data_IF_108511202290
#
_entry.id   IF_108511202290
#
_cell.length_a   1.000
_cell.length_b   1.000
_cell.length_c   1.000
_cell.angle_alpha   90.00
_cell.angle_beta   90.00
_cell.angle_gamma   90.00
#
_symmetry.space_group_name_H-M   'P 1'
#
loop_
_entity.id
_entity.type
_entity.pdbx_description
1 polymer ?
#
# COMPACT_ATOMS: atom_id res chain seq x y z
N UNK A 1 6.36 -3.41 -37.51
CA UNK A 1 5.84 -2.56 -36.26
C UNK A 1 7.69 -2.18 -35.14
N UNK A 2 7.98 -0.93 -36.01
CA UNK A 2 8.65 -0.06 -35.00
C UNK A 2 8.00 0.18 -33.74
N UNK A 3 8.68 -0.68 -32.91
CA UNK A 3 8.45 -0.22 -30.83
C UNK A 3 9.32 0.80 -30.65
N UNK A 4 9.43 1.68 -30.29
CA UNK A 4 10.59 2.45 -29.66
C UNK A 4 10.22 2.33 -28.37
N UNK A 5 11.96 2.38 -27.57
CA UNK A 5 11.94 2.29 -25.94
C UNK A 5 11.98 3.78 -25.97
N UNK A 6 10.30 4.07 -24.89
CA UNK A 6 10.50 5.47 -23.99
C UNK A 6 11.36 5.28 -23.11
N UNK A 7 11.45 4.81 -22.43
CA UNK A 7 12.53 5.13 -21.34
C UNK A 7 12.37 2.97 -20.73
N UNK A 8 13.99 2.94 -20.60
CA UNK A 8 14.77 1.28 -20.13
C UNK A 8 14.64 0.81 -18.70
N UNK A 9 14.25 1.84 -18.20
CA UNK A 9 14.94 1.80 -16.44
C UNK A 9 15.66 1.26 -16.01
N UNK A 10 16.96 1.84 -16.52
CA UNK A 10 18.12 0.94 -16.42
C UNK A 10 18.65 0.81 -14.84
N UNK A 11 17.99 1.96 -13.77
CA UNK A 11 18.81 1.76 -12.29
C UNK A 11 17.81 0.59 -11.68
N UNK A 12 16.70 0.48 -12.18
CA UNK A 12 16.02 -0.41 -11.82
C UNK A 12 16.32 -1.94 -12.01
N UNK A 13 16.94 -2.18 -13.03
CA UNK A 13 17.84 -3.22 -13.26
C UNK A 13 18.86 -3.74 -12.40
N UNK A 14 19.41 -2.38 -12.33
CA UNK A 14 21.05 -3.11 -11.60
C UNK A 14 21.09 -3.14 -10.07
N UNK A 15 19.51 -2.42 -9.59
CA UNK A 15 19.62 -2.56 -7.80
C UNK A 15 18.64 -3.70 -7.32
N UNK A 16 19.04 -4.98 -7.14
CA UNK A 16 18.51 -6.08 -6.23
C UNK A 16 16.66 -5.31 -5.73
N UNK A 17 17.05 -4.51 -4.71
CA UNK A 17 15.94 -4.30 -4.40
C UNK A 17 14.83 -2.96 -4.77
N UNK A 18 15.14 -2.39 -6.01
CA UNK A 18 14.66 -1.78 -7.13
C UNK A 18 13.63 -2.83 -7.67
N UNK A 19 14.49 -4.03 -8.31
CA UNK A 19 14.43 -4.98 -9.36
C UNK A 19 13.32 -5.80 -8.59
N UNK A 20 13.12 -5.99 -7.30
CA UNK A 20 11.91 -6.70 -6.77
C UNK A 20 10.86 -6.01 -5.95
N UNK A 21 11.36 -5.01 -6.04
CA UNK A 21 10.16 -3.75 -5.65
C UNK A 21 8.98 -3.91 -7.50
N UNK A 22 9.84 -3.42 -8.28
CA UNK A 22 9.09 -3.20 -9.59
C UNK A 22 8.46 -4.70 -9.76
N UNK A 23 9.19 -5.41 -9.69
CA UNK A 23 8.29 -7.11 -9.76
C UNK A 23 7.02 -7.42 -8.82
N UNK A 24 7.19 -6.88 -7.70
CA UNK A 24 6.45 -6.48 -6.83
C UNK A 24 5.54 -5.69 -7.24
N UNK A 25 5.09 -4.79 -7.75
CA UNK A 25 4.04 -3.76 -8.54
C UNK A 25 3.31 -4.66 -9.05
N UNK A 26 4.13 -5.44 -10.43
CA UNK A 26 3.73 -6.12 -11.58
C UNK A 26 3.00 -7.21 -11.37
N UNK A 27 3.46 -8.36 -9.96
CA UNK A 27 1.96 -9.11 -9.69
C UNK A 27 1.61 -8.81 -8.94
N UNK A 28 1.10 -7.60 -8.20
CA UNK A 28 0.15 -6.77 -7.66
C UNK A 28 -1.04 -6.49 -8.77
N UNK A 29 -0.54 -5.49 -9.55
CA UNK A 29 -1.29 -5.27 -10.73
C UNK A 29 -2.27 -6.81 -11.13
N UNK A 30 -1.44 -7.82 -11.41
CA UNK A 30 -1.43 -9.18 -12.35
C UNK A 30 -2.72 -9.47 -11.63
N UNK A 31 -2.63 -9.80 -9.92
CA UNK A 31 -3.19 -10.13 -8.85
C UNK A 31 -4.71 -9.55 -9.11
N UNK A 32 -4.51 -8.20 -9.20
CA UNK A 32 -5.99 -7.30 -8.58
C UNK A 32 -6.86 -7.28 -9.94
N UNK A 33 -6.24 -7.13 -11.10
CA UNK A 33 -7.09 -6.77 -12.30
C UNK A 33 -7.30 -7.98 -12.83
N UNK A 34 -8.87 -7.71 -12.97
CA UNK A 34 -9.11 -8.82 -14.11
C UNK A 34 -8.66 -8.20 -15.74
N UNK A 35 -8.49 -9.68 -16.29
CA UNK A 35 -8.25 -9.58 -18.13
C UNK A 35 -9.22 -8.72 -18.55
N UNK A 36 -8.62 -8.06 -19.53
CA UNK A 36 -9.36 -7.32 -20.25
C UNK A 36 -9.86 -5.95 -20.08
N UNK A 37 -9.84 -5.40 -19.05
CA UNK A 37 -10.26 -4.50 -17.93
C UNK A 37 -8.76 -2.71 -18.44
N UNK A 38 -9.27 -2.16 -19.73
CA UNK A 38 -8.24 -1.20 -20.03
C UNK A 38 -8.14 -0.03 -18.98
N UNK A 39 -7.29 -0.11 -17.75
CA UNK A 39 -7.53 0.82 -16.44
C UNK A 39 -6.39 1.59 -16.80
N UNK A 40 -7.10 3.15 -17.71
CA UNK A 40 -5.68 4.04 -17.90
C UNK A 40 -5.14 4.70 -16.86
N UNK A 41 -5.75 4.63 -15.54
CA UNK A 41 -5.61 5.05 -13.86
C UNK A 41 -4.44 4.20 -13.56
N UNK A 42 -4.86 2.97 -13.22
CA UNK A 42 -3.60 1.68 -12.96
C UNK A 42 -2.03 1.57 -13.82
N UNK A 43 -2.57 2.03 -14.86
CA UNK A 43 -1.12 1.95 -16.19
C UNK A 43 -0.26 2.69 -15.70
N UNK A 44 -1.17 4.47 -15.80
CA UNK A 44 -0.44 6.05 -14.83
C UNK A 44 0.09 5.81 -13.85
N UNK A 45 -0.47 4.83 -12.73
CA UNK A 45 0.00 4.64 -11.32
C UNK A 45 1.59 3.38 -11.19
N UNK A 46 0.72 2.80 -12.41
CA UNK A 46 2.35 1.85 -12.34
C UNK A 46 3.68 3.08 -13.04
N UNK A 47 3.36 3.46 -14.13
CA UNK A 47 4.37 4.37 -14.84
C UNK A 47 4.86 4.93 -13.70
N UNK A 48 4.42 5.72 -13.01
CA UNK A 48 4.68 7.12 -11.89
C UNK A 48 5.45 6.12 -11.07
N UNK A 49 5.31 4.88 -10.68
CA UNK A 49 5.62 4.18 -9.66
C UNK A 49 7.16 3.37 -10.01
N UNK A 50 7.19 2.99 -11.02
CA UNK A 50 8.36 2.73 -11.72
C UNK A 50 9.57 3.84 -12.19
N UNK A 51 8.87 5.22 -12.86
CA UNK A 51 9.95 6.46 -12.84
C UNK A 51 10.34 6.91 -11.37
N UNK A 52 9.22 6.87 -10.70
CA UNK A 52 9.81 7.28 -8.98
C UNK A 52 10.75 6.05 -8.42
N UNK A 53 10.32 4.74 -8.61
CA UNK A 53 11.86 4.12 -8.24
C UNK A 53 13.05 3.83 -8.90
N UNK A 54 13.20 4.34 -10.26
CA UNK A 54 14.34 4.45 -10.85
C UNK A 54 15.22 5.57 -9.92
N UNK A 55 14.61 6.56 -9.41
CA UNK A 55 15.27 7.58 -8.66
C UNK A 55 15.15 7.52 -7.36
N UNK A 56 14.68 6.96 -6.80
CA UNK A 56 14.30 6.69 -5.34
C UNK A 56 15.78 5.61 -4.68
N UNK A 57 16.34 5.81 -2.93
CA UNK A 57 16.76 4.90 -2.65
C UNK A 57 15.89 4.81 -1.59
N UNK A 58 15.16 4.99 -0.90
CA UNK A 58 14.14 4.75 0.48
C UNK A 58 13.03 4.12 -0.49
N UNK A 59 12.54 2.71 -0.61
CA UNK A 59 11.63 2.13 -1.11
C UNK A 59 10.45 1.91 -0.42
N UNK A 60 10.43 1.91 0.98
CA UNK A 60 8.96 1.53 1.86
C UNK A 60 7.95 2.32 1.37
N UNK A 61 8.28 3.70 1.58
CA UNK A 61 7.17 4.83 1.35
C UNK A 61 6.09 4.30 0.19
N UNK A 62 7.44 4.42 -1.18
CA UNK A 62 6.85 4.09 -2.44
C UNK A 62 6.24 2.66 -2.56
N UNK A 63 6.78 1.26 -1.85
CA UNK A 63 5.63 0.87 -1.89
C UNK A 63 4.28 0.48 -1.18
N UNK A 64 4.24 1.48 -0.18
CA UNK A 64 3.10 1.70 0.95
C UNK A 64 2.51 2.17 -0.11
N UNK A 65 2.58 3.22 -0.53
CA UNK A 65 2.17 4.67 -1.40
C UNK A 65 1.23 3.65 -2.21
N UNK A 66 2.23 2.75 -3.48
CA UNK A 66 1.60 2.27 -4.41
C UNK A 66 0.38 0.85 -4.22
N UNK A 67 0.53 0.43 -2.85
CA UNK A 67 -0.42 -0.43 -2.49
C UNK A 67 -1.57 -0.01 -2.06
N UNK A 68 -1.87 0.99 -1.66
CA UNK A 68 -3.00 2.05 -1.17
C UNK A 68 -3.46 2.38 -1.96
N UNK A 69 -2.74 3.07 -3.29
CA UNK A 69 -3.21 3.76 -4.45
C UNK A 69 -3.80 2.25 -5.17
N UNK A 70 -3.53 1.32 -5.17
CA UNK A 70 -3.85 0.24 -6.36
C UNK A 70 -5.25 -0.13 -5.49
N UNK A 71 -5.26 -0.85 -4.39
CA UNK A 71 -6.35 -0.77 -3.66
C UNK A 71 -7.38 0.21 -3.49
N UNK A 72 -7.46 1.25 -3.82
CA UNK A 72 -8.30 2.42 -4.11
C UNK A 72 -8.58 2.74 -5.37
N UNK A 73 -7.64 2.41 -6.32
CA UNK A 73 -8.08 2.39 -7.75
C UNK A 73 -9.04 0.75 -8.05
N UNK A 74 -8.73 0.26 -7.59
CA UNK A 74 -9.95 -1.27 -7.70
C UNK A 74 -11.02 -1.43 -6.58
N UNK A 75 -11.56 -0.20 -5.89
CA UNK A 75 -12.71 -0.47 -5.64
C UNK A 75 -12.14 -0.60 -3.83
N UNK A 76 -11.27 -0.69 -3.39
CA UNK A 76 -10.67 -1.17 -1.99
C UNK A 76 -10.71 0.32 -1.09
N UNK A 77 -10.76 1.04 -1.59
CA UNK A 77 -10.41 1.50 -0.18
C UNK A 77 -10.89 1.62 1.37
N UNK A 78 -9.72 1.45 2.62
CA UNK A 78 -10.52 1.39 3.07
C UNK A 78 -11.44 2.48 3.97
N UNK A 79 -12.43 2.67 4.78
CA UNK A 79 -12.85 3.43 5.49
C UNK A 79 -12.22 4.31 7.09
N UNK A 80 -11.46 5.34 6.87
CA UNK A 80 -10.72 5.86 7.97
C UNK A 80 -11.68 6.93 8.33
N UNK A 81 -12.57 7.19 7.69
CA UNK A 81 -13.26 8.92 8.39
C UNK A 81 -13.88 8.63 9.52
N UNK A 82 -14.67 7.48 9.27
CA UNK A 82 -15.85 7.18 10.30
C UNK A 82 -16.05 5.59 10.63
N UNK A 83 -16.91 5.43 11.61
CA UNK A 83 -17.11 4.20 12.08
C UNK A 83 -17.63 3.33 11.12
N UNK A 84 -17.49 1.77 10.56
CA UNK A 84 -18.33 1.26 9.49
C UNK A 84 -19.01 0.73 9.69
N UNK A 85 -19.23 0.92 11.25
CA UNK A 85 -21.27 0.33 11.64
C UNK A 85 -21.76 1.43 12.24
N UNK A 86 -21.34 2.55 12.75
CA UNK A 86 -22.59 2.92 13.25
C UNK A 86 -22.52 4.86 12.59
N UNK A 87 -21.36 4.83 11.57
CA UNK A 87 -20.65 6.56 11.65
C UNK A 87 -20.48 7.55 12.22
N UNK A 88 -20.06 7.17 13.27
CA UNK A 88 -19.61 7.65 14.66
C UNK A 88 -18.00 8.20 14.08
N UNK A 89 -17.87 9.35 14.60
CA UNK A 89 -16.02 9.80 14.49
C UNK A 89 -15.48 9.30 15.44
N UNK A 90 -14.42 8.60 15.01
CA UNK A 90 -13.21 7.32 15.94
C UNK A 90 -12.76 8.71 16.83
N UNK A 91 -12.66 8.03 18.13
CA UNK A 91 -11.78 8.97 19.32
C UNK A 91 -10.22 9.06 19.03
N UNK A 92 -10.13 10.24 19.78
CA UNK A 92 -8.35 9.99 19.93
C UNK A 92 -7.68 8.62 20.02
N UNK A 93 -6.76 7.93 20.05
CA UNK A 93 -5.75 7.19 20.84
C UNK A 93 -5.59 5.66 19.60
N UNK A 94 -6.26 4.79 20.26
CA UNK A 94 -5.94 3.69 19.51
C UNK A 94 -7.41 3.13 18.96
N UNK A 95 -7.24 2.91 17.49
CA UNK A 95 -8.44 2.71 16.69
C UNK A 95 -8.29 1.28 16.50
N UNK A 96 -9.19 0.68 16.83
CA UNK A 96 -9.77 -0.57 16.04
C UNK A 96 -10.03 -0.73 14.39
N UNK A 97 -9.62 -1.52 14.06
CA UNK A 97 -10.09 -1.40 12.31
C UNK A 97 -10.56 -3.83 12.31
N UNK A 98 -11.39 -3.38 11.70
CA UNK A 98 -11.56 -4.67 10.78
C UNK A 98 -11.21 -5.06 9.17
N UNK A 99 -10.79 -6.19 9.13
CA UNK A 99 -10.92 -6.23 7.74
C UNK A 99 -12.32 -7.05 7.07
N UNK A 100 -13.02 -7.32 7.58
CA UNK A 100 -14.33 -8.09 7.26
C UNK A 100 -15.16 -6.81 6.84
N UNK A 101 -15.08 -5.83 7.33
CA UNK A 101 -16.05 -4.58 6.99
C UNK A 101 -15.02 -3.09 6.37
N UNK A 102 -14.09 -3.57 5.96
CA UNK A 102 -12.52 -2.72 5.25
C UNK A 102 -13.01 -1.47 6.31
N UNK A 103 -12.62 -0.72 7.21
CA UNK A 103 -12.62 -0.35 7.96
C UNK A 103 -12.82 0.29 9.59
N UNK A 104 -12.62 1.42 10.36
CA UNK A 104 -12.22 1.67 11.48
C UNK A 104 -13.71 1.38 12.27
N UNK A 105 -13.59 0.88 13.57
CA UNK A 105 -15.07 1.13 14.17
C UNK A 105 -14.23 2.09 15.46
N UNK A 106 -15.52 2.36 16.31
CA UNK A 106 -15.55 2.82 16.97
C UNK A 106 -15.50 2.31 18.68
N UNK A 107 -15.19 2.96 19.73
CA UNK A 107 -14.99 1.94 20.82
C UNK A 107 -16.38 1.60 21.77
N UNK A 108 -17.08 2.20 20.95
CA UNK A 108 -18.95 0.99 21.15
C UNK A 108 -18.91 0.02 20.12
N UNK A 109 -18.46 -0.12 19.15
CA UNK A 109 -18.46 -0.67 17.71
C UNK A 109 -17.39 -1.86 18.07
N UNK A 110 -16.20 -1.54 18.48
CA UNK A 110 -15.89 -2.61 18.75
C UNK A 110 -15.00 -3.84 19.44
N UNK A 111 -16.24 -3.54 20.95
CA UNK A 111 -17.01 -4.29 21.65
C UNK A 111 -18.23 -5.46 21.20
N UNK A 112 -18.53 -5.31 19.67
CA UNK A 112 -19.66 -5.74 19.45
C UNK A 112 -19.35 -6.34 18.09
N UNK A 113 -18.12 -6.43 17.42
CA UNK A 113 -17.67 -6.42 16.19
C UNK A 113 -15.98 -7.10 16.54
N UNK A 114 -15.59 -8.10 15.66
CA UNK A 114 -13.93 -8.54 15.25
C UNK A 114 -13.25 -7.22 14.94
N UNK A 115 -12.16 -7.25 16.13
CA UNK A 115 -11.27 -6.28 15.85
C UNK A 115 -9.93 -7.43 15.58
N UNK A 116 -9.59 -6.89 14.30
CA UNK A 116 -8.73 -7.42 13.21
C UNK A 116 -7.03 -6.95 13.59
N UNK A 117 -6.89 -5.53 13.67
CA UNK A 117 -5.93 -4.72 14.24
C UNK A 117 -5.96 -3.51 14.91
N UNK A 118 -5.72 -2.90 15.62
CA UNK A 118 -5.77 -1.53 16.33
C UNK A 118 -4.12 -0.62 15.82
N UNK A 119 -4.72 0.43 15.56
CA UNK A 119 -3.60 1.49 15.58
C UNK A 119 -3.82 2.60 15.94
N UNK A 120 -2.33 3.54 16.04
CA UNK A 120 -2.69 4.85 16.39
C UNK A 120 -3.47 6.05 15.72
N UNK A 121 -4.42 6.94 16.06
CA UNK A 121 -4.67 8.08 14.98
C UNK A 121 -3.49 8.44 14.44
N UNK A 122 -2.40 8.67 14.74
CA UNK A 122 -0.96 8.98 13.65
C UNK A 122 -0.58 8.00 12.17
N UNK A 123 -1.07 6.74 13.02
CA UNK A 123 -1.37 5.66 11.49
C UNK A 123 -2.46 5.64 10.59
N UNK A 124 -3.18 5.97 11.48
CA UNK A 124 -4.47 6.51 10.73
C UNK A 124 -4.41 7.39 9.79
N UNK A 125 -4.05 8.58 9.95
CA UNK A 125 -4.32 10.20 9.13
C UNK A 125 -2.95 9.67 8.70
N UNK A 126 -1.71 9.16 8.90
CA UNK A 126 -0.92 8.35 7.67
C UNK A 126 -1.05 7.76 6.66
N UNK A 127 -1.26 6.94 6.85
CA UNK A 127 -2.97 5.54 5.84
C UNK A 127 -3.75 6.70 5.17
N UNK A 128 -4.22 7.79 5.14
CA UNK A 128 -5.00 8.87 4.73
C UNK A 128 -4.21 9.89 3.83
N UNK A 129 -3.00 10.14 4.30
CA UNK A 129 -1.89 10.84 3.46
C UNK A 129 -1.71 10.32 2.14
N UNK A 130 -1.61 8.78 2.54
CA UNK A 130 -0.86 7.87 0.96
C UNK A 130 -2.17 8.08 0.28
N UNK A 131 -3.46 7.83 0.86
CA UNK A 131 -4.48 8.30 -0.38
C UNK A 131 -4.58 9.36 -1.65
N UNK A 132 -3.99 10.69 -0.76
CA UNK A 132 -4.06 11.78 -1.64
C UNK A 132 -2.43 11.96 -1.80
N UNK A 133 -1.35 12.00 -1.90
CA UNK A 133 -0.27 12.21 -2.06
C UNK A 133 0.19 11.46 -3.28
N UNK A 134 0.76 12.39 -4.44
CA UNK A 134 0.87 12.64 -5.40
C UNK A 134 2.28 11.43 -5.62
N UNK A 135 2.86 10.21 -6.51
CA UNK A 135 3.74 9.15 -6.45
C UNK A 135 5.29 10.57 -6.64
N UNK A 136 5.02 11.16 -7.47
CA UNK A 136 6.13 12.40 -8.19
C UNK A 136 6.92 12.85 -6.32
N UNK A 137 6.14 12.77 -5.34
CA UNK A 137 6.67 13.81 -4.22
C UNK A 137 6.72 12.89 -3.17
N UNK A 138 6.49 11.48 -3.56
CA UNK A 138 6.81 10.32 -2.69
C UNK A 138 8.42 10.85 -2.06
N UNK A 139 9.19 10.79 -2.33
CA UNK A 139 10.42 11.04 -1.79
C UNK A 139 10.34 12.10 -0.29
N UNK A 140 9.39 12.91 -0.46
CA UNK A 140 9.22 13.75 0.71
C UNK A 140 8.12 13.15 2.11
N UNK A 141 7.91 11.67 1.96
CA UNK A 141 7.27 11.06 2.81
C UNK A 141 8.04 10.76 3.80
N UNK A 142 8.52 11.30 4.94
CA UNK A 142 9.02 10.36 6.11
C UNK A 142 8.58 9.64 6.76
N UNK A 143 8.86 8.13 6.93
CA UNK A 143 8.03 7.36 7.66
C UNK A 143 8.56 7.26 9.20
N UNK A 144 7.72 7.81 9.74
CA UNK A 144 7.78 7.64 11.32
C UNK A 144 8.38 6.03 11.51
N UNK A 145 9.53 5.59 11.94
CA UNK A 145 10.23 3.88 11.87
C UNK A 145 8.97 3.05 12.93
N UNK A 146 8.37 4.05 13.93
CA UNK A 146 7.97 3.30 14.65
C UNK A 146 6.08 2.79 13.76
N UNK A 147 5.69 3.41 13.14
CA UNK A 147 4.49 3.13 12.73
C UNK A 147 4.70 2.18 11.17
N UNK A 148 5.50 2.47 10.41
CA UNK A 148 6.29 1.50 9.29
C UNK A 148 5.68 0.01 9.27
N UNK A 149 5.80 -0.73 10.46
CA UNK A 149 5.39 -2.08 10.67
C UNK A 149 3.68 -2.30 11.07
N UNK A 150 3.15 -1.15 10.89
CA UNK A 150 1.90 -1.37 11.04
C UNK A 150 0.97 -1.19 10.17
N UNK A 151 1.53 0.25 9.33
CA UNK A 151 1.08 0.51 8.00
C UNK A 151 1.61 -0.40 6.70
N UNK A 152 2.22 -1.26 7.58
CA UNK A 152 2.52 -2.58 6.17
C UNK A 152 1.72 -3.74 6.34
N UNK A 153 1.67 -4.07 7.82
CA UNK A 153 0.58 -4.97 8.44
C UNK A 153 -0.61 -4.75 7.63
N UNK A 154 -1.57 -3.40 7.50
CA UNK A 154 -2.51 -2.82 7.46
C UNK A 154 -2.72 -3.40 5.97
N UNK A 155 -1.95 -2.39 5.21
CA UNK A 155 -1.91 -2.37 3.83
C UNK A 155 -1.73 -3.96 2.84
N UNK A 156 -0.89 -4.73 3.77
CA UNK A 156 -0.30 -6.14 3.46
C UNK A 156 -2.22 -6.89 3.27
N UNK A 157 -2.54 -6.69 4.93
CA UNK A 157 -3.45 -7.45 5.00
C UNK A 157 -4.81 -7.15 4.14
N UNK A 158 -5.03 -6.09 3.74
CA UNK A 158 -5.87 -5.70 2.59
C UNK A 158 -5.59 -6.50 1.60
N UNK A 159 -4.64 -6.14 1.10
CA UNK A 159 -4.48 -7.04 -0.13
C UNK A 159 -4.84 -8.47 -0.07
N UNK A 160 -4.18 -9.40 1.15
CA UNK A 160 -4.67 -10.70 1.18
C UNK A 160 -6.10 -10.72 1.48
N UNK A 161 -6.75 -9.73 2.11
CA UNK A 161 -8.29 -10.07 1.89
C UNK A 161 -8.67 -9.75 0.91
N UNK A 162 -8.26 -8.87 -0.19
CA UNK A 162 -9.01 -8.90 -1.21
C UNK A 162 -8.60 -10.19 -2.50
N UNK A 163 -7.37 -10.84 -2.06
CA UNK A 163 -6.91 -11.75 -3.00
C UNK A 163 -7.32 -13.12 -3.16
N UNK A 164 -7.79 -13.12 -1.39
CA UNK A 164 -7.44 -14.79 -0.58
C UNK A 164 -6.52 -15.53 -0.76
N UNK A 165 -5.27 -14.81 -1.56
CA UNK A 165 -3.56 -15.66 -1.34
C UNK A 165 -2.58 -14.86 -0.79
N UNK A 166 -1.57 -15.41 -1.13
CA UNK A 166 -0.59 -14.60 -0.76
C UNK A 166 -0.08 -14.55 -2.15
N UNK A 167 0.77 -13.38 -2.08
CA UNK A 167 1.09 -13.30 -3.47
C UNK A 167 2.53 -13.44 -3.46
N UNK A 168 3.14 -13.64 -4.99
CA UNK A 168 4.63 -14.71 -4.98
C UNK A 168 5.54 -14.01 -4.39
N UNK A 169 5.79 -12.85 -5.29
CA UNK A 169 6.75 -11.41 -4.79
C UNK A 169 6.93 -10.85 -3.45
N UNK A 170 5.68 -11.25 -2.34
CA UNK A 170 6.00 -10.37 -0.85
C UNK A 170 6.35 -11.25 -0.10
N UNK A 171 7.10 -12.42 -0.16
CA UNK A 171 7.98 -13.29 0.70
C UNK A 171 9.87 -11.97 0.42
N UNK A 172 9.83 -11.71 -0.73
CA UNK A 172 11.40 -11.36 -1.02
C UNK A 172 10.75 -9.69 -0.50
N UNK A 173 9.98 -9.00 -0.98
CA UNK A 173 10.11 -7.71 0.11
C UNK A 173 9.92 -7.72 1.20
N UNK A 174 9.27 -8.93 2.01
CA UNK A 174 9.34 -9.06 3.50
C UNK A 174 10.77 -9.24 4.22
N UNK A 175 12.06 -10.15 3.50
CA UNK A 175 12.94 -10.36 3.58
C UNK A 175 13.87 -9.31 3.33
N UNK A 176 13.83 -8.49 2.46
CA UNK A 176 14.50 -7.60 1.82
C UNK A 176 14.51 -6.29 3.13
N UNK A 177 12.96 -6.13 3.61
CA UNK A 177 13.02 -4.87 4.50
C UNK A 177 13.58 -5.36 5.59
N UNK A 178 13.55 -6.80 6.28
CA UNK A 178 14.01 -7.07 7.34
C UNK A 178 15.77 -7.15 7.79
N UNK A 179 15.93 -7.61 6.19
CA UNK A 179 17.55 -6.78 5.95
C UNK A 179 17.67 -5.31 6.28
N UNK A 180 17.24 -4.91 5.56
CA UNK A 180 17.62 -3.05 5.57
C UNK A 180 17.29 -2.30 7.07
N UNK A 181 16.68 -3.62 8.12
CA UNK A 181 16.21 -2.80 9.54
C UNK A 181 17.43 -3.13 10.26
N UNK A 182 18.45 -4.61 10.11
CA UNK A 182 19.43 -4.96 10.47
C UNK A 182 20.77 -4.52 10.30
N UNK A 183 20.67 -3.26 9.30
CA UNK A 183 22.08 -2.89 8.31
C UNK A 183 22.11 -1.30 9.14
#
# INVERSE_FOLDING_TARGET
NHSDIIESFQTIRDDFNKLYTGVYFLDLIDSMILEGHRENKIFTLLYQSLAALNQQTELEPLRRLFEIRLLSLSGYTPQLEHCVLCKSLPENGMIAFSYAHNGILCNVCSNRARIDIQFSTGTRNYIKKLLDVEIKTCERLKFPKSQTDKIEKVTHRLILSHLGRELKSYPFIKNMAELARNS
#
